data_IF_810154247773
#
_entry.id   IF_810154247773
#
_cell.length_a   1.000
_cell.length_b   1.000
_cell.length_c   1.000
_cell.angle_alpha   90.00
_cell.angle_beta   90.00
_cell.angle_gamma   90.00
#
_symmetry.space_group_name_H-M   'P 1'
#
loop_
_entity.id
_entity.type
_entity.pdbx_description
1 polymer ?
2 polymer ?
3 branched ?
4 water ?
#
# COMPACT_ATOMS: atom_id res chain seq x y z
N UNK A 1 -0.21 23.13 8.60
CA UNK A 1 -1.01 22.28 7.74
C UNK A 1 -1.73 21.20 8.55
N UNK A 2 -3.03 21.04 8.33
CA UNK A 2 -3.75 20.00 9.04
C UNK A 2 -3.26 18.63 8.57
N UNK A 3 -2.91 17.76 9.52
CA UNK A 3 -2.48 16.40 9.18
C UNK A 3 -3.10 15.42 10.17
N UNK A 4 -3.39 14.23 9.65
CA UNK A 4 -3.99 13.13 10.40
C UNK A 4 -3.02 11.97 10.43
N UNK A 5 -2.92 11.32 11.58
CA UNK A 5 -1.96 10.21 11.74
C UNK A 5 -2.61 9.12 12.58
N UNK A 6 -2.84 7.96 11.98
CA UNK A 6 -3.43 6.82 12.67
C UNK A 6 -2.33 6.02 13.36
N UNK A 7 -2.68 5.39 14.47
CA UNK A 7 -1.74 4.48 15.10
C UNK A 7 -2.50 3.43 15.88
N UNK A 8 -1.83 2.33 16.12
CA UNK A 8 -2.43 1.21 16.82
C UNK A 8 -1.53 0.00 16.67
N UNK A 9 -1.88 -1.09 17.34
CA UNK A 9 -1.12 -2.32 17.17
C UNK A 9 -1.37 -2.87 15.78
N UNK A 10 -0.33 -3.46 15.20
CA UNK A 10 -0.51 -4.04 13.88
C UNK A 10 -0.99 -5.48 13.89
N UNK A 11 -1.05 -6.08 15.07
CA UNK A 11 -1.47 -7.46 15.24
C UNK A 11 -2.54 -7.52 16.31
N UNK A 12 -3.64 -8.23 16.02
CA UNK A 12 -4.71 -8.45 16.99
C UNK A 12 -5.13 -9.91 16.91
N UNK A 13 -5.26 -10.56 18.07
CA UNK A 13 -5.73 -11.94 18.07
C UNK A 13 -7.22 -11.98 17.76
N UNK A 14 -7.68 -13.04 17.10
CA UNK A 14 -9.12 -13.16 16.85
C UNK A 14 -9.91 -13.09 18.15
N UNK A 15 -11.08 -12.45 18.08
CA UNK A 15 -12.06 -12.30 19.15
C UNK A 15 -11.68 -11.22 20.16
N UNK A 16 -10.50 -10.61 20.04
CA UNK A 16 -10.14 -9.55 20.96
C UNK A 16 -10.52 -8.21 20.34
N UNK A 17 -10.11 -7.10 20.98
CA UNK A 17 -10.54 -5.77 20.59
C UNK A 17 -9.41 -5.01 19.92
N UNK A 18 -9.70 -4.39 18.79
CA UNK A 18 -8.74 -3.54 18.11
C UNK A 18 -8.96 -2.10 18.55
N UNK A 19 -7.89 -1.43 18.98
CA UNK A 19 -7.95 -0.04 19.40
C UNK A 19 -7.03 0.79 18.53
N UNK A 20 -7.56 1.85 17.93
CA UNK A 20 -6.79 2.75 17.08
C UNK A 20 -7.01 4.18 17.53
N UNK A 21 -6.03 5.04 17.20
CA UNK A 21 -6.15 6.47 17.45
C UNK A 21 -5.86 7.24 16.17
N UNK A 22 -6.50 8.39 16.05
CA UNK A 22 -6.25 9.33 14.95
C UNK A 22 -5.85 10.65 15.58
N UNK A 23 -4.58 11.01 15.44
CA UNK A 23 -4.06 12.22 16.06
C UNK A 23 -4.03 13.33 15.02
N UNK A 24 -4.71 14.45 15.30
CA UNK A 24 -4.80 15.57 14.37
C UNK A 24 -3.84 16.68 14.82
N UNK A 25 -3.05 17.21 13.87
CA UNK A 25 -2.18 18.33 14.15
C UNK A 25 -2.42 19.43 13.10
N UNK A 26 -2.05 20.67 13.44
CA UNK A 26 -2.19 21.79 12.53
C UNK A 26 -3.55 22.45 12.52
N UNK A 27 -4.49 21.97 13.33
CA UNK A 27 -5.82 22.54 13.42
C UNK A 27 -6.59 21.76 14.45
N UNK A 28 -7.72 22.34 14.90
CA UNK A 28 -8.50 21.71 15.96
C UNK A 28 -9.46 20.67 15.39
N UNK A 29 -9.83 19.70 16.22
CA UNK A 29 -10.84 18.74 15.81
C UNK A 29 -12.26 19.27 15.99
N UNK A 30 -12.45 20.41 16.67
CA UNK A 30 -13.80 20.85 17.03
C UNK A 30 -14.63 21.23 15.79
N UNK A 31 -15.91 20.86 15.83
CA UNK A 31 -16.84 21.26 14.79
C UNK A 31 -17.00 20.24 13.66
N UNK A 32 -15.99 19.41 13.43
CA UNK A 32 -16.07 18.44 12.33
C UNK A 32 -16.57 17.09 12.80
N UNK A 33 -17.24 16.40 11.90
CA UNK A 33 -17.25 14.94 11.97
C UNK A 33 -15.89 14.40 11.52
N UNK A 34 -15.46 13.33 12.17
CA UNK A 34 -14.24 12.61 11.81
C UNK A 34 -14.62 11.18 11.52
N UNK A 35 -14.22 10.67 10.36
CA UNK A 35 -14.62 9.35 9.91
C UNK A 35 -13.48 8.36 10.02
N UNK A 36 -13.86 7.11 10.28
CA UNK A 36 -12.98 5.96 10.15
C UNK A 36 -13.41 5.14 8.95
N UNK A 37 -12.42 4.68 8.19
CA UNK A 37 -12.56 3.96 6.94
C UNK A 37 -11.56 2.82 6.98
N UNK A 38 -11.87 1.72 6.30
CA UNK A 38 -10.87 0.65 6.20
C UNK A 38 -10.87 0.05 4.80
N UNK A 39 -9.80 -0.71 4.53
CA UNK A 39 -9.66 -1.33 3.23
C UNK A 39 -8.97 -2.67 3.38
N UNK A 40 -9.69 -3.78 3.28
CA UNK A 40 -9.04 -5.08 3.27
C UNK A 40 -8.05 -5.16 2.13
N UNK A 41 -6.93 -5.87 2.32
CA UNK A 41 -5.94 -6.00 1.23
C UNK A 41 -6.60 -6.36 -0.10
N UNK A 42 -6.39 -5.51 -1.11
CA UNK A 42 -6.92 -5.74 -2.45
C UNK A 42 -8.40 -5.51 -2.64
N UNK A 43 -9.11 -4.94 -1.66
CA UNK A 43 -10.55 -4.70 -1.77
C UNK A 43 -10.83 -3.20 -1.72
N UNK A 44 -12.13 -2.86 -1.68
CA UNK A 44 -12.55 -1.48 -1.72
C UNK A 44 -12.58 -0.84 -0.35
N UNK A 45 -12.84 0.47 -0.35
CA UNK A 45 -12.96 1.25 0.87
C UNK A 45 -14.31 0.98 1.53
N UNK A 46 -14.31 0.82 2.84
CA UNK A 46 -15.53 0.62 3.63
C UNK A 46 -15.58 1.65 4.74
N UNK A 47 -16.66 2.42 4.79
CA UNK A 47 -16.83 3.38 5.87
C UNK A 47 -17.20 2.64 7.15
N UNK A 48 -16.54 2.97 8.25
CA UNK A 48 -16.79 2.33 9.55
C UNK A 48 -17.73 3.17 10.40
N UNK A 49 -17.45 4.46 10.53
CA UNK A 49 -18.31 5.32 11.34
C UNK A 49 -17.69 6.69 11.49
N UNK A 50 -18.35 7.52 12.28
CA UNK A 50 -17.81 8.84 12.48
C UNK A 50 -18.18 9.37 13.84
N UNK A 51 -17.55 10.48 14.21
CA UNK A 51 -17.84 11.12 15.48
C UNK A 51 -17.66 12.62 15.33
N UNK A 52 -18.59 13.34 15.94
CA UNK A 52 -18.47 14.77 16.18
C UNK A 52 -18.71 14.88 17.67
N UNK A 53 -17.67 15.22 18.43
CA UNK A 53 -17.67 14.99 19.87
C UNK A 53 -18.92 15.56 20.56
N UNK A 54 -19.28 16.77 20.20
CA UNK A 54 -20.37 17.48 20.87
C UNK A 54 -21.69 17.40 20.12
N UNK A 55 -21.81 16.53 19.11
CA UNK A 55 -23.09 16.38 18.44
C UNK A 55 -23.55 14.92 18.37
N UNK A 56 -22.91 14.08 17.58
CA UNK A 56 -23.44 12.73 17.41
C UNK A 56 -22.32 11.78 17.00
N UNK A 57 -22.63 10.49 17.11
CA UNK A 57 -21.76 9.45 16.56
C UNK A 57 -22.64 8.39 15.92
N UNK A 58 -22.11 7.69 14.93
CA UNK A 58 -22.87 6.65 14.27
C UNK A 58 -21.88 5.79 13.51
N UNK A 59 -22.33 4.61 13.09
CA UNK A 59 -21.43 3.70 12.42
C UNK A 59 -22.18 2.88 11.38
N UNK A 60 -21.39 2.23 10.53
CA UNK A 60 -21.91 1.33 9.53
C UNK A 60 -22.84 0.30 10.18
N UNK A 61 -24.06 0.12 9.68
CA UNK A 61 -24.97 -0.86 10.31
C UNK A 61 -24.44 -2.28 10.34
N UNK A 62 -23.62 -2.67 9.36
CA UNK A 62 -23.02 -4.00 9.38
C UNK A 62 -22.06 -4.18 10.56
N UNK A 63 -21.54 -3.08 11.12
CA UNK A 63 -20.50 -3.12 12.15
C UNK A 63 -20.92 -2.48 13.47
N UNK A 64 -22.14 -1.91 13.54
CA UNK A 64 -22.50 -1.04 14.65
C UNK A 64 -22.40 -1.73 16.00
N UNK A 65 -22.73 -3.02 16.06
CA UNK A 65 -22.70 -3.72 17.35
C UNK A 65 -21.29 -3.87 17.91
N UNK A 66 -20.26 -3.71 17.08
CA UNK A 66 -18.88 -3.89 17.53
C UNK A 66 -18.07 -2.60 17.54
N UNK A 67 -18.64 -1.47 17.11
CA UNK A 67 -17.87 -0.25 16.87
C UNK A 67 -18.11 0.74 18.01
N UNK A 68 -17.01 1.28 18.55
CA UNK A 68 -17.07 2.39 19.49
C UNK A 68 -16.07 3.43 19.02
N UNK A 69 -16.57 4.62 18.71
CA UNK A 69 -15.72 5.73 18.26
C UNK A 69 -15.84 6.84 19.30
N UNK A 70 -14.71 7.46 19.65
CA UNK A 70 -14.74 8.55 20.60
C UNK A 70 -13.68 9.58 20.23
N UNK A 71 -13.59 10.63 21.04
CA UNK A 71 -12.59 11.65 20.80
C UNK A 71 -12.08 12.17 22.13
N UNK A 72 -10.94 12.85 22.05
CA UNK A 72 -10.24 13.36 23.23
C UNK A 72 -9.70 14.73 22.83
N UNK A 73 -10.44 15.77 23.19
CA UNK A 73 -10.02 17.11 22.78
C UNK A 73 -8.69 17.50 23.42
N UNK A 74 -8.40 17.01 24.63
CA UNK A 74 -7.13 17.38 25.24
C UNK A 74 -5.95 16.86 24.41
N UNK A 75 -6.10 15.71 23.76
CA UNK A 75 -5.06 15.19 22.88
C UNK A 75 -5.30 15.50 21.40
N UNK A 76 -6.37 16.23 21.06
CA UNK A 76 -6.74 16.48 19.66
C UNK A 76 -6.79 15.17 18.88
N UNK A 77 -7.55 14.22 19.40
CA UNK A 77 -7.40 12.83 18.99
C UNK A 77 -8.76 12.14 18.88
N UNK A 78 -8.91 11.31 17.85
CA UNK A 78 -10.07 10.43 17.69
C UNK A 78 -9.65 9.00 17.98
N UNK A 79 -10.64 8.15 18.32
CA UNK A 79 -10.33 6.77 18.63
C UNK A 79 -11.38 5.86 18.02
N UNK A 80 -10.95 4.64 17.70
CA UNK A 80 -11.81 3.58 17.23
C UNK A 80 -11.53 2.33 18.05
N UNK A 81 -12.58 1.72 18.59
CA UNK A 81 -12.50 0.42 19.23
C UNK A 81 -13.43 -0.53 18.49
N UNK A 82 -12.88 -1.63 17.99
CA UNK A 82 -13.64 -2.64 17.26
C UNK A 82 -13.49 -3.94 18.02
N UNK A 83 -14.59 -4.46 18.54
CA UNK A 83 -14.54 -5.62 19.42
C UNK A 83 -14.76 -6.90 18.62
N UNK A 84 -14.43 -8.02 19.28
CA UNK A 84 -14.60 -9.38 18.76
C UNK A 84 -14.14 -9.49 17.30
N UNK A 85 -12.86 -9.15 17.07
CA UNK A 85 -12.39 -9.04 15.70
C UNK A 85 -12.33 -10.41 15.05
N UNK A 86 -12.47 -10.43 13.72
CA UNK A 86 -12.42 -11.64 12.92
C UNK A 86 -11.44 -11.41 11.77
N UNK A 87 -11.23 -12.44 10.96
CA UNK A 87 -10.34 -12.30 9.80
C UNK A 87 -10.83 -11.22 8.85
N UNK A 88 -12.14 -11.00 8.77
CA UNK A 88 -12.65 -9.96 7.89
C UNK A 88 -12.21 -8.57 8.34
N UNK A 89 -11.67 -8.43 9.54
CA UNK A 89 -11.24 -7.11 10.01
C UNK A 89 -9.78 -6.81 9.70
N UNK A 90 -9.05 -7.75 9.08
CA UNK A 90 -7.70 -7.45 8.62
C UNK A 90 -7.81 -6.41 7.52
N UNK A 91 -7.16 -5.27 7.68
CA UNK A 91 -7.34 -4.15 6.77
C UNK A 91 -6.35 -3.05 7.10
N UNK A 92 -6.21 -2.11 6.18
CA UNK A 92 -5.62 -0.82 6.49
C UNK A 92 -6.75 0.10 6.95
N UNK A 93 -6.54 0.76 8.07
CA UNK A 93 -7.54 1.63 8.68
C UNK A 93 -7.11 3.08 8.53
N UNK A 94 -8.05 3.92 8.10
CA UNK A 94 -7.78 5.33 7.85
C UNK A 94 -8.74 6.20 8.64
N UNK A 95 -8.27 7.38 9.01
CA UNK A 95 -9.20 8.40 9.45
C UNK A 95 -9.23 9.53 8.42
N UNK A 96 -10.34 10.27 8.42
CA UNK A 96 -10.49 11.36 7.46
C UNK A 96 -11.37 12.44 8.06
N UNK A 97 -11.13 13.68 7.67
CA UNK A 97 -11.91 14.80 8.19
C UNK A 97 -13.15 14.96 7.31
N UNK A 98 -14.32 15.00 7.95
CA UNK A 98 -15.63 14.83 7.31
C UNK A 98 -16.36 16.18 7.38
N UNK A 99 -17.68 16.14 7.45
CA UNK A 99 -18.50 17.35 7.41
C UNK A 99 -18.28 18.25 8.62
N UNK A 100 -18.29 19.56 8.39
CA UNK A 100 -18.25 20.56 9.45
C UNK A 100 -19.68 21.01 9.78
N UNK A 101 -20.01 21.05 11.08
CA UNK A 101 -21.31 21.54 11.52
C UNK A 101 -21.14 22.86 12.26
N UNK A 102 -21.78 23.89 11.73
CA UNK A 102 -21.78 25.17 12.40
C UNK A 102 -22.80 25.17 13.54
N UNK A 103 -22.56 26.02 14.52
CA UNK A 103 -23.43 26.22 15.68
C UNK A 103 -24.90 26.29 15.30
N UNK A 104 -25.20 27.01 14.21
CA UNK A 104 -26.58 27.30 13.82
C UNK A 104 -27.34 26.07 13.34
N UNK A 105 -26.66 24.98 13.01
CA UNK A 105 -27.28 23.83 12.43
C UNK A 105 -26.95 23.63 10.97
N UNK A 106 -26.51 24.69 10.29
CA UNK A 106 -25.98 24.55 8.94
C UNK A 106 -24.71 23.73 8.97
N UNK A 107 -24.31 23.25 7.80
CA UNK A 107 -23.16 22.37 7.73
C UNK A 107 -22.58 22.45 6.33
N UNK A 108 -21.33 22.00 6.22
CA UNK A 108 -20.59 21.98 4.95
C UNK A 108 -20.06 20.58 4.76
N UNK A 109 -20.64 19.83 3.82
CA UNK A 109 -20.19 18.46 3.58
C UNK A 109 -18.78 18.48 2.99
N UNK A 110 -17.95 17.55 3.47
CA UNK A 110 -16.56 17.51 3.04
C UNK A 110 -15.99 16.13 3.37
N UNK A 111 -14.92 15.78 2.66
CA UNK A 111 -14.17 14.55 3.00
C UNK A 111 -12.77 14.73 2.44
N UNK A 112 -12.07 15.76 2.91
CA UNK A 112 -11.02 16.34 2.09
C UNK A 112 -9.60 16.05 2.58
N UNK A 113 -9.42 15.59 3.81
CA UNK A 113 -8.11 15.27 4.35
C UNK A 113 -8.12 13.83 4.84
N UNK A 114 -7.18 13.03 4.37
CA UNK A 114 -7.05 11.64 4.77
C UNK A 114 -5.79 11.46 5.62
N UNK A 115 -5.82 10.48 6.54
CA UNK A 115 -4.61 10.07 7.22
C UNK A 115 -3.77 9.13 6.37
N UNK A 116 -2.64 8.69 6.94
CA UNK A 116 -1.71 7.85 6.20
C UNK A 116 -2.18 6.40 6.11
N UNK A 117 -2.97 5.95 7.07
CA UNK A 117 -3.38 4.57 7.11
C UNK A 117 -2.52 3.79 8.08
N UNK A 118 -3.11 2.87 8.82
CA UNK A 118 -2.38 1.97 9.69
C UNK A 118 -2.85 0.55 9.43
N UNK A 119 -1.89 -0.38 9.30
CA UNK A 119 -2.23 -1.73 8.89
C UNK A 119 -2.51 -2.59 10.11
N UNK A 120 -3.62 -3.33 10.05
CA UNK A 120 -4.00 -4.23 11.14
C UNK A 120 -4.19 -5.62 10.57
N UNK A 121 -3.52 -6.61 11.16
CA UNK A 121 -3.67 -8.01 10.81
C UNK A 121 -4.27 -8.78 11.97
N UNK A 122 -5.34 -9.51 11.71
CA UNK A 122 -6.01 -10.35 12.70
C UNK A 122 -5.53 -11.78 12.49
N UNK A 123 -4.92 -12.36 13.52
CA UNK A 123 -4.29 -13.66 13.38
C UNK A 123 -3.99 -14.22 14.75
N UNK A 124 -4.06 -15.55 14.87
CA UNK A 124 -3.66 -16.21 16.10
C UNK A 124 -2.16 -16.48 16.15
N UNK A 125 -1.43 -16.23 15.06
CA UNK A 125 0.01 -16.47 15.08
C UNK A 125 0.72 -15.36 15.86
N UNK A 126 1.66 -15.75 16.72
CA UNK A 126 2.39 -14.79 17.51
C UNK A 126 3.25 -13.89 16.63
N UNK A 127 3.50 -12.67 17.12
CA UNK A 127 4.46 -11.80 16.43
C UNK A 127 5.80 -12.48 16.36
N UNK A 128 6.52 -12.23 15.27
CA UNK A 128 7.88 -12.73 15.15
C UNK A 128 8.72 -11.69 14.45
N UNK A 129 9.85 -11.31 15.05
CA UNK A 129 10.67 -10.30 14.45
C UNK A 129 11.61 -10.87 13.40
N UNK A 130 12.06 -10.02 12.49
CA UNK A 130 12.87 -10.49 11.35
C UNK A 130 14.31 -10.77 11.78
N UNK A 131 14.95 -11.69 11.05
CA UNK A 131 16.40 -11.77 10.98
C UNK A 131 16.85 -11.03 9.73
N UNK A 132 17.92 -10.26 9.83
CA UNK A 132 18.36 -9.38 8.75
C UNK A 132 19.75 -9.77 8.30
N UNK A 133 19.93 -9.93 6.99
CA UNK A 133 21.21 -10.34 6.43
C UNK A 133 21.60 -9.43 5.28
N UNK A 134 22.90 -9.15 5.12
CA UNK A 134 23.33 -8.28 4.02
C UNK A 134 23.33 -9.01 2.69
N UNK A 135 23.02 -8.28 1.63
CA UNK A 135 23.06 -8.78 0.26
C UNK A 135 24.15 -8.01 -0.47
N UNK A 136 25.13 -8.73 -1.02
CA UNK A 136 26.20 -8.03 -1.72
C UNK A 136 26.69 -8.89 -2.86
N UNK A 137 27.22 -8.28 -3.94
CA UNK A 137 27.88 -9.00 -5.04
C UNK A 137 29.07 -9.83 -4.56
N UNK A 145 29.60 1.56 -14.45
CA UNK A 145 28.27 1.04 -14.17
C UNK A 145 27.87 1.23 -12.72
N UNK A 146 26.71 0.70 -12.37
CA UNK A 146 26.24 0.76 -11.00
C UNK A 146 26.42 -0.60 -10.33
N UNK A 147 26.26 -0.61 -9.01
CA UNK A 147 26.25 -1.84 -8.23
C UNK A 147 25.06 -1.82 -7.30
N UNK A 148 24.55 -3.01 -7.00
CA UNK A 148 23.42 -3.17 -6.09
C UNK A 148 23.89 -3.80 -4.79
N UNK A 149 23.45 -3.22 -3.69
CA UNK A 149 23.67 -3.73 -2.34
C UNK A 149 22.30 -3.87 -1.70
N UNK A 150 22.18 -4.74 -0.71
CA UNK A 150 20.86 -4.85 -0.15
C UNK A 150 20.83 -5.48 1.22
N UNK A 151 19.61 -5.68 1.70
CA UNK A 151 19.34 -6.34 2.98
C UNK A 151 18.17 -7.27 2.79
N UNK A 152 18.35 -8.49 3.29
CA UNK A 152 17.33 -9.51 3.30
C UNK A 152 16.68 -9.49 4.68
N UNK A 153 15.35 -9.31 4.71
CA UNK A 153 14.61 -9.19 5.96
C UNK A 153 13.76 -10.46 6.06
N UNK A 154 14.21 -11.43 6.86
CA UNK A 154 13.68 -12.78 6.80
C UNK A 154 12.72 -13.11 7.93
N UNK A 155 11.62 -13.78 7.58
CA UNK A 155 10.82 -14.57 8.52
C UNK A 155 10.23 -13.73 9.66
N UNK A 156 9.38 -12.77 9.29
CA UNK A 156 8.71 -11.92 10.27
C UNK A 156 7.20 -12.01 10.10
N UNK A 157 6.49 -11.56 11.14
CA UNK A 157 5.03 -11.56 11.14
C UNK A 157 4.56 -10.60 12.21
N UNK A 158 3.55 -9.75 11.92
CA UNK A 158 2.83 -9.55 10.66
C UNK A 158 3.52 -8.48 9.82
N UNK A 159 3.01 -8.15 8.65
CA UNK A 159 3.43 -6.93 7.96
C UNK A 159 3.08 -5.72 8.83
N UNK A 160 3.74 -4.57 8.61
CA UNK A 160 4.82 -4.32 7.65
C UNK A 160 6.16 -4.21 8.35
N UNK A 161 7.21 -4.13 7.56
CA UNK A 161 8.50 -3.66 8.06
C UNK A 161 8.86 -2.46 7.21
N UNK A 162 9.59 -1.53 7.81
CA UNK A 162 10.17 -0.42 7.08
C UNK A 162 11.67 -0.60 7.02
N UNK A 163 12.27 -0.14 5.91
CA UNK A 163 13.71 -0.20 5.72
C UNK A 163 14.18 1.17 5.24
N UNK A 164 15.16 1.73 5.94
CA UNK A 164 15.86 2.92 5.46
C UNK A 164 17.33 2.55 5.26
N UNK A 165 18.06 3.46 4.64
CA UNK A 165 19.48 3.27 4.44
C UNK A 165 20.25 4.46 5.00
N UNK A 166 21.33 4.16 5.71
CA UNK A 166 22.20 5.17 6.30
C UNK A 166 21.38 6.18 7.11
N UNK A 167 20.48 5.65 7.93
CA UNK A 167 19.65 6.44 8.82
C UNK A 167 18.78 7.44 8.07
N UNK A 168 18.37 7.11 6.84
CA UNK A 168 17.59 8.01 6.03
C UNK A 168 18.38 8.97 5.15
N UNK A 169 19.70 9.00 5.29
CA UNK A 169 20.52 9.88 4.46
C UNK A 169 20.58 9.41 3.00
N UNK A 170 20.18 8.17 2.72
CA UNK A 170 20.21 7.61 1.38
C UNK A 170 18.79 7.26 0.97
N UNK A 171 18.27 7.93 -0.07
CA UNK A 171 16.92 7.65 -0.54
C UNK A 171 16.88 7.43 -2.05
N UNK A 172 17.73 8.13 -2.79
CA UNK A 172 17.83 7.91 -4.24
C UNK A 172 18.30 6.49 -4.51
N UNK A 173 17.58 5.77 -5.36
CA UNK A 173 18.02 4.45 -5.73
C UNK A 173 17.76 3.38 -4.69
N UNK A 174 16.97 3.67 -3.67
CA UNK A 174 16.53 2.67 -2.70
C UNK A 174 15.22 2.07 -3.18
N UNK A 175 15.17 0.75 -3.28
CA UNK A 175 13.94 0.05 -3.66
C UNK A 175 13.70 -1.08 -2.68
N UNK A 176 12.63 -0.96 -1.91
CA UNK A 176 12.24 -2.02 -0.99
C UNK A 176 11.13 -2.82 -1.65
N UNK A 177 11.35 -4.13 -1.80
CA UNK A 177 10.43 -4.94 -2.60
C UNK A 177 9.26 -5.43 -1.75
N UNK A 178 8.10 -5.64 -2.38
CA UNK A 178 6.99 -6.28 -1.65
C UNK A 178 7.38 -7.64 -1.11
N UNK A 179 6.79 -7.96 0.05
CA UNK A 179 7.16 -9.16 0.79
C UNK A 179 6.61 -10.41 0.14
N UNK A 180 7.32 -11.51 0.32
CA UNK A 180 6.82 -12.82 -0.06
C UNK A 180 6.25 -13.47 1.18
N UNK A 181 5.15 -14.20 1.03
CA UNK A 181 4.51 -14.89 2.13
C UNK A 181 4.76 -16.38 1.96
N UNK A 182 5.48 -16.98 2.91
CA UNK A 182 5.91 -18.36 2.80
C UNK A 182 4.85 -19.32 3.33
N UNK A 183 5.02 -20.61 3.02
CA UNK A 183 4.06 -21.61 3.49
C UNK A 183 4.04 -21.69 5.02
N UNK A 184 5.09 -21.20 5.69
CA UNK A 184 5.12 -21.13 7.14
C UNK A 184 4.16 -20.11 7.70
N UNK A 185 3.64 -19.20 6.87
CA UNK A 185 2.86 -18.09 7.36
C UNK A 185 3.68 -16.86 7.71
N UNK A 186 5.00 -16.91 7.49
CA UNK A 186 5.88 -15.76 7.74
C UNK A 186 6.26 -15.06 6.45
N UNK A 187 6.56 -13.77 6.57
CA UNK A 187 6.95 -12.93 5.44
C UNK A 187 8.47 -12.79 5.36
N UNK A 188 8.94 -12.48 4.15
CA UNK A 188 10.32 -12.07 3.95
C UNK A 188 10.29 -10.98 2.86
N UNK A 189 11.16 -9.97 2.98
CA UNK A 189 11.33 -9.02 1.89
C UNK A 189 12.80 -8.66 1.74
N UNK A 190 13.11 -7.95 0.66
CA UNK A 190 14.45 -7.46 0.42
C UNK A 190 14.41 -5.97 0.10
N UNK A 191 15.46 -5.25 0.51
CA UNK A 191 15.60 -3.86 0.17
C UNK A 191 16.97 -3.68 -0.49
N UNK A 192 17.01 -2.94 -1.59
CA UNK A 192 18.23 -2.81 -2.37
C UNK A 192 18.51 -1.34 -2.61
N UNK A 193 19.77 -0.97 -2.54
CA UNK A 193 20.19 0.36 -2.95
C UNK A 193 21.12 0.21 -4.15
N UNK A 194 20.86 0.99 -5.19
CA UNK A 194 21.71 1.03 -6.37
C UNK A 194 22.71 2.15 -6.19
N UNK A 195 24.00 1.84 -6.37
CA UNK A 195 25.06 2.81 -6.07
C UNK A 195 26.11 2.76 -7.16
N UNK A 196 26.91 3.83 -7.28
CA UNK A 196 28.09 3.81 -8.17
C UNK A 196 29.03 2.66 -7.81
N UNK A 197 29.52 1.96 -8.84
CA UNK A 197 30.53 0.94 -8.60
C UNK A 197 31.78 1.53 -7.95
N UNK A 198 32.15 2.74 -8.35
CA UNK A 198 33.31 3.41 -7.78
C UNK A 198 33.17 3.65 -6.28
N UNK A 199 31.94 3.82 -5.80
CA UNK A 199 31.70 4.21 -4.41
C UNK A 199 31.67 3.03 -3.45
N UNK A 200 32.07 1.84 -3.89
CA UNK A 200 32.10 0.68 -3.01
C UNK A 200 33.33 0.65 -2.11
N UNK A 201 33.98 1.79 -2.09
CA UNK A 201 35.12 2.06 -1.25
C UNK A 201 35.06 3.48 -0.72
N UNK A 202 34.27 4.35 -1.35
CA UNK A 202 34.07 5.72 -0.94
C UNK A 202 32.86 5.85 0.00
N UNK A 203 32.15 4.74 0.24
CA UNK A 203 30.93 4.89 1.01
C UNK A 203 30.57 3.64 1.84
N UNK A 204 29.87 3.86 2.93
CA UNK A 204 29.43 2.80 3.82
C UNK A 204 27.90 2.71 3.73
N UNK A 205 27.37 1.49 3.59
CA UNK A 205 25.93 1.30 3.39
C UNK A 205 25.36 0.42 4.48
N UNK A 206 24.41 0.96 5.24
CA UNK A 206 23.81 0.30 6.39
C UNK A 206 22.30 0.38 6.22
N UNK A 207 21.63 -0.77 6.21
CA UNK A 207 20.17 -0.75 6.20
C UNK A 207 19.67 -0.76 7.64
N UNK A 208 18.60 0.01 7.89
CA UNK A 208 18.01 0.15 9.22
C UNK A 208 16.59 -0.42 9.11
N UNK A 209 16.36 -1.53 9.78
CA UNK A 209 15.12 -2.30 9.64
C UNK A 209 14.30 -2.10 10.90
N UNK A 210 13.02 -1.77 10.73
CA UNK A 210 12.11 -1.57 11.84
C UNK A 210 10.92 -2.49 11.67
N UNK A 211 10.66 -3.33 12.68
CA UNK A 211 9.44 -4.15 12.71
C UNK A 211 8.72 -3.79 14.00
N UNK A 212 7.77 -2.86 13.91
CA UNK A 212 7.13 -2.35 15.11
C UNK A 212 6.39 -3.41 15.92
N UNK A 213 5.65 -4.36 15.32
CA UNK A 213 4.90 -5.31 16.16
C UNK A 213 5.76 -6.14 17.09
N UNK A 214 7.00 -6.42 16.73
CA UNK A 214 7.90 -7.16 17.59
C UNK A 214 8.89 -6.26 18.30
N UNK A 215 8.77 -4.93 18.11
CA UNK A 215 9.74 -3.96 18.62
C UNK A 215 11.17 -4.31 18.20
N UNK A 216 11.32 -4.75 16.96
CA UNK A 216 12.62 -5.09 16.40
C UNK A 216 13.15 -3.88 15.64
N UNK A 217 14.36 -3.44 16.00
CA UNK A 217 15.08 -2.43 15.23
C UNK A 217 16.52 -2.90 15.09
N UNK A 218 16.97 -3.19 13.87
CA UNK A 218 18.33 -3.67 13.67
C UNK A 218 18.95 -2.94 12.50
N UNK A 219 20.27 -2.75 12.58
CA UNK A 219 21.05 -2.15 11.51
C UNK A 219 22.03 -3.19 10.98
N UNK A 220 22.15 -3.27 9.66
CA UNK A 220 23.01 -4.25 9.03
C UNK A 220 23.91 -3.58 8.01
N UNK A 221 25.22 -3.80 8.12
CA UNK A 221 26.16 -3.32 7.11
C UNK A 221 26.09 -4.23 5.89
N UNK A 222 26.01 -3.63 4.71
CA UNK A 222 26.05 -4.38 3.47
C UNK A 222 27.29 -3.95 2.70
N UNK A 223 28.30 -4.81 2.66
CA UNK A 223 29.53 -4.53 1.97
C UNK A 223 29.98 -5.78 1.22
N UNK A 224 30.58 -5.64 0.03
CA UNK A 224 30.96 -6.77 -0.83
C UNK A 224 31.83 -7.80 -0.13
N UNK B 1 -30.90 1.94 1.53
CA UNK B 1 -30.63 1.59 0.20
C UNK B 1 -29.71 2.60 -0.48
N UNK B 2 -28.90 3.31 0.27
CA UNK B 2 -27.98 4.25 -0.35
C UNK B 2 -26.84 3.44 -0.96
N UNK B 3 -26.73 3.51 -2.26
CA UNK B 3 -25.77 2.73 -3.02
C UNK B 3 -25.15 3.63 -4.07
N UNK B 4 -23.82 3.58 -4.19
CA UNK B 4 -23.10 4.27 -5.25
C UNK B 4 -22.54 3.19 -6.18
N UNK B 5 -22.97 3.20 -7.43
CA UNK B 5 -22.62 2.14 -8.38
C UNK B 5 -21.53 2.64 -9.33
N UNK B 6 -20.39 1.95 -9.33
CA UNK B 6 -19.28 2.22 -10.22
C UNK B 6 -18.91 0.95 -10.98
N UNK B 7 -18.62 1.08 -12.26
CA UNK B 7 -18.05 -0.05 -12.98
C UNK B 7 -16.67 -0.37 -12.42
N UNK B 8 -16.31 -1.65 -12.32
CA UNK B 8 -15.04 -2.00 -11.68
C UNK B 8 -13.80 -1.61 -12.47
N UNK B 9 -13.93 -1.30 -13.76
CA UNK B 9 -12.74 -0.99 -14.53
C UNK B 9 -13.07 0.00 -15.64
N UNK B 10 -12.03 0.70 -16.08
CA UNK B 10 -12.10 1.59 -17.22
C UNK B 10 -10.72 1.66 -17.83
N UNK B 11 -10.65 2.11 -19.08
CA UNK B 11 -9.34 2.23 -19.70
C UNK B 11 -9.36 3.27 -20.80
N UNK B 12 -8.21 3.88 -21.03
CA UNK B 12 -8.04 4.88 -22.06
C UNK B 12 -6.55 4.98 -22.35
N UNK B 13 -6.22 5.68 -23.43
CA UNK B 13 -4.84 5.74 -23.89
C UNK B 13 -4.12 6.95 -23.30
N UNK B 14 -2.78 6.82 -23.19
CA UNK B 14 -1.91 7.93 -22.81
C UNK B 14 -2.25 9.19 -23.60
N UNK B 15 -2.30 10.32 -22.88
CA UNK B 15 -2.55 11.60 -23.49
C UNK B 15 -3.99 11.91 -23.81
N UNK B 16 -4.88 10.92 -23.75
CA UNK B 16 -6.28 11.12 -24.09
C UNK B 16 -7.05 11.49 -22.83
N UNK B 17 -8.38 11.51 -22.93
CA UNK B 17 -9.24 11.78 -21.79
C UNK B 17 -10.08 10.55 -21.49
N UNK B 18 -10.56 10.46 -20.24
CA UNK B 18 -11.42 9.37 -19.81
C UNK B 18 -12.47 9.96 -18.88
N UNK B 19 -13.69 9.40 -18.94
CA UNK B 19 -14.80 9.81 -18.07
C UNK B 19 -15.19 8.61 -17.21
N UNK B 20 -15.17 8.80 -15.90
CA UNK B 20 -15.59 7.77 -14.96
C UNK B 20 -16.96 8.13 -14.43
N UNK B 21 -17.80 7.11 -14.20
CA UNK B 21 -19.17 7.35 -13.79
C UNK B 21 -19.46 6.72 -12.44
N UNK B 22 -20.14 7.48 -11.59
CA UNK B 22 -20.74 7.00 -10.36
C UNK B 22 -22.23 7.22 -10.49
N UNK B 23 -23.03 6.20 -10.19
CA UNK B 23 -24.49 6.32 -10.29
C UNK B 23 -25.09 6.20 -8.89
N UNK B 24 -25.82 7.22 -8.47
CA UNK B 24 -26.52 7.19 -7.20
C UNK B 24 -27.79 6.35 -7.29
N UNK B 25 -28.11 5.64 -6.21
CA UNK B 25 -29.40 4.97 -6.09
C UNK B 25 -30.55 5.96 -6.20
N UNK B 26 -31.69 5.45 -6.66
CA UNK B 26 -32.80 6.33 -7.03
C UNK B 26 -33.32 7.14 -5.84
N UNK B 27 -33.30 6.59 -4.63
CA UNK B 27 -33.72 7.40 -3.50
C UNK B 27 -32.79 8.55 -3.13
N UNK B 28 -31.66 8.67 -3.82
CA UNK B 28 -30.61 9.59 -3.40
C UNK B 28 -29.97 10.27 -4.60
N UNK B 29 -30.71 10.38 -5.70
CA UNK B 29 -30.16 10.79 -6.98
C UNK B 29 -29.80 12.28 -7.03
N UNK B 30 -30.17 13.07 -6.01
CA UNK B 30 -29.79 14.47 -5.96
C UNK B 30 -28.59 14.73 -5.05
N UNK B 31 -27.91 13.70 -4.59
CA UNK B 31 -26.80 13.88 -3.62
C UNK B 31 -25.52 14.36 -4.32
N UNK B 32 -24.75 15.16 -3.59
CA UNK B 32 -23.37 15.45 -3.96
C UNK B 32 -22.49 14.23 -3.68
N UNK B 33 -21.35 14.15 -4.36
CA UNK B 33 -20.37 13.11 -4.09
C UNK B 33 -19.00 13.74 -4.00
N UNK B 34 -18.07 12.95 -3.49
CA UNK B 34 -16.65 13.25 -3.59
C UNK B 34 -15.99 12.15 -4.41
N UNK B 35 -14.95 12.52 -5.12
CA UNK B 35 -14.08 11.59 -5.81
C UNK B 35 -12.78 11.49 -5.04
N UNK B 36 -12.31 10.25 -4.85
CA UNK B 36 -11.04 9.97 -4.20
C UNK B 36 -10.19 9.11 -5.12
N UNK B 37 -8.89 9.34 -5.13
CA UNK B 37 -8.00 8.58 -5.99
C UNK B 37 -7.06 7.77 -5.12
N UNK B 38 -6.81 6.52 -5.50
CA UNK B 38 -5.85 5.70 -4.77
C UNK B 38 -4.89 5.07 -5.77
N UNK B 39 -3.72 5.68 -5.91
CA UNK B 39 -2.67 5.13 -6.73
C UNK B 39 -2.14 3.84 -6.11
N UNK B 40 -1.56 2.96 -6.92
CA UNK B 40 -1.13 1.66 -6.40
C UNK B 40 -0.17 1.80 -5.24
N UNK B 41 -0.44 1.08 -4.17
CA UNK B 41 0.42 1.06 -3.00
C UNK B 41 0.33 2.27 -2.10
N UNK B 42 -0.64 3.16 -2.33
CA UNK B 42 -0.73 4.41 -1.59
C UNK B 42 -2.07 4.50 -0.90
N UNK B 43 -2.17 5.45 0.03
CA UNK B 43 -3.44 5.74 0.65
C UNK B 43 -4.26 6.66 -0.24
N UNK B 44 -5.57 6.71 0.01
CA UNK B 44 -6.44 7.53 -0.83
C UNK B 44 -6.11 9.01 -0.68
N UNK B 45 -6.40 9.78 -1.73
CA UNK B 45 -6.39 11.22 -1.60
C UNK B 45 -7.63 11.81 -2.24
N UNK B 46 -8.09 12.90 -1.65
CA UNK B 46 -9.30 13.57 -2.12
C UNK B 46 -9.00 14.31 -3.42
N UNK B 47 -9.92 14.22 -4.38
CA UNK B 47 -9.78 15.00 -5.61
C UNK B 47 -10.75 16.18 -5.64
N UNK B 48 -12.02 15.94 -5.38
CA UNK B 48 -12.99 16.99 -5.68
C UNK B 48 -14.35 16.60 -5.15
N UNK B 49 -15.21 17.60 -4.99
CA UNK B 49 -16.63 17.42 -4.67
C UNK B 49 -17.44 17.82 -5.89
N UNK B 50 -18.45 17.00 -6.22
CA UNK B 50 -19.30 17.26 -7.36
C UNK B 50 -20.72 17.42 -6.81
N UNK B 51 -21.34 18.57 -7.10
CA UNK B 51 -22.63 18.89 -6.53
C UNK B 51 -23.77 18.51 -7.47
N UNK B 52 -24.99 18.56 -6.93
CA UNK B 52 -26.15 18.13 -7.72
C UNK B 52 -26.43 19.04 -8.90
N UNK B 53 -26.00 20.29 -8.88
CA UNK B 53 -26.17 21.16 -10.04
C UNK B 53 -25.06 20.97 -11.08
N UNK B 54 -24.11 20.07 -10.85
CA UNK B 54 -23.04 19.85 -11.80
C UNK B 54 -21.78 20.65 -11.57
N UNK B 55 -21.80 21.62 -10.66
CA UNK B 55 -20.58 22.35 -10.32
C UNK B 55 -19.66 21.44 -9.52
N UNK B 56 -18.37 21.75 -9.55
CA UNK B 56 -17.42 20.96 -8.78
C UNK B 56 -16.37 21.87 -8.18
N UNK B 57 -15.72 21.39 -7.12
CA UNK B 57 -14.67 22.16 -6.47
C UNK B 57 -13.52 21.22 -6.16
N UNK B 58 -12.36 21.49 -6.75
CA UNK B 58 -11.20 20.61 -6.56
C UNK B 58 -10.56 20.83 -5.20
N UNK B 59 -9.94 19.77 -4.68
CA UNK B 59 -9.13 19.91 -3.49
C UNK B 59 -7.91 20.78 -3.73
N UNK B 60 -7.38 21.33 -2.64
CA UNK B 60 -6.13 22.08 -2.73
C UNK B 60 -5.08 21.27 -3.48
N UNK B 61 -4.41 21.93 -4.42
CA UNK B 61 -3.33 21.31 -5.16
C UNK B 61 -3.73 20.28 -6.19
N UNK B 62 -5.01 20.06 -6.43
CA UNK B 62 -5.44 19.10 -7.44
C UNK B 62 -5.49 19.83 -8.79
N UNK B 63 -4.86 19.28 -9.83
CA UNK B 63 -4.74 20.03 -11.10
C UNK B 63 -6.06 20.10 -11.86
N UNK B 64 -6.10 21.05 -12.80
CA UNK B 64 -7.32 21.29 -13.56
C UNK B 64 -7.60 20.22 -14.62
N UNK B 65 -6.66 19.30 -14.88
CA UNK B 65 -6.95 18.15 -15.74
C UNK B 65 -8.04 17.26 -15.17
N UNK B 66 -8.28 17.35 -13.87
CA UNK B 66 -9.39 16.64 -13.22
C UNK B 66 -10.59 17.57 -13.17
N UNK B 67 -11.72 17.13 -13.71
CA UNK B 67 -12.96 17.88 -13.64
C UNK B 67 -14.08 16.92 -13.29
N UNK B 68 -15.22 17.48 -12.89
CA UNK B 68 -16.37 16.68 -12.55
C UNK B 68 -17.63 17.34 -13.08
N UNK B 69 -18.70 16.55 -13.18
CA UNK B 69 -19.96 17.05 -13.72
C UNK B 69 -21.08 16.09 -13.34
N UNK B 70 -22.30 16.45 -13.71
CA UNK B 70 -23.51 15.78 -13.26
C UNK B 70 -24.50 15.66 -14.40
N UNK B 71 -25.14 14.48 -14.52
CA UNK B 71 -26.31 14.32 -15.37
C UNK B 71 -27.28 13.39 -14.66
N UNK B 72 -28.37 13.95 -14.15
CA UNK B 72 -29.35 13.12 -13.47
C UNK B 72 -28.76 12.51 -12.22
N UNK B 73 -28.92 11.19 -12.09
CA UNK B 73 -28.35 10.44 -10.97
C UNK B 73 -26.87 10.17 -11.14
N UNK B 74 -26.28 10.52 -12.27
CA UNK B 74 -24.91 10.16 -12.56
C UNK B 74 -23.99 11.32 -12.19
N UNK B 75 -22.84 10.95 -11.62
CA UNK B 75 -21.76 11.88 -11.32
C UNK B 75 -20.53 11.42 -12.09
N UNK B 76 -19.80 12.37 -12.64
CA UNK B 76 -18.66 12.05 -13.51
C UNK B 76 -17.37 12.63 -12.96
N UNK B 77 -16.29 11.92 -13.24
CA UNK B 77 -14.92 12.40 -13.09
C UNK B 77 -14.28 12.32 -14.47
N UNK B 78 -13.80 13.45 -14.97
CA UNK B 78 -13.14 13.51 -16.27
C UNK B 78 -11.67 13.83 -16.06
N UNK B 79 -10.80 13.00 -16.63
CA UNK B 79 -9.35 13.15 -16.51
C UNK B 79 -8.83 13.33 -17.93
N UNK B 80 -8.20 14.48 -18.19
CA UNK B 80 -7.63 14.79 -19.49
C UNK B 80 -6.11 14.72 -19.44
N UNK B 81 -5.50 14.62 -20.62
CA UNK B 81 -4.07 14.42 -20.78
C UNK B 81 -3.56 13.30 -19.87
N UNK B 82 -4.10 12.10 -20.08
CA UNK B 82 -3.84 11.00 -19.16
C UNK B 82 -2.35 10.65 -19.12
N UNK B 83 -1.83 10.47 -17.91
CA UNK B 83 -0.45 10.04 -17.69
C UNK B 83 -0.46 8.69 -16.99
N UNK B 84 0.68 8.01 -17.03
CA UNK B 84 0.78 6.73 -16.33
C UNK B 84 0.39 6.84 -14.87
N UNK B 85 0.71 7.97 -14.23
CA UNK B 85 0.38 8.18 -12.82
C UNK B 85 -1.12 8.25 -12.55
N UNK B 86 -1.95 8.35 -13.59
CA UNK B 86 -3.39 8.32 -13.39
C UNK B 86 -3.92 6.90 -13.24
N UNK B 87 -3.09 5.88 -13.50
CA UNK B 87 -3.48 4.52 -13.16
C UNK B 87 -3.70 4.44 -11.66
N UNK B 88 -4.92 4.14 -11.27
CA UNK B 88 -5.35 4.21 -9.87
C UNK B 88 -6.72 3.57 -9.79
N UNK B 89 -7.17 3.34 -8.56
CA UNK B 89 -8.57 3.05 -8.31
C UNK B 89 -9.24 4.35 -7.87
N UNK B 90 -10.36 4.66 -8.51
CA UNK B 90 -11.11 5.87 -8.21
C UNK B 90 -12.38 5.48 -7.47
N UNK B 91 -12.61 6.13 -6.33
CA UNK B 91 -13.78 5.84 -5.52
C UNK B 91 -14.66 7.06 -5.44
N UNK B 92 -15.95 6.89 -5.70
CA UNK B 92 -16.85 7.94 -5.31
C UNK B 92 -17.38 7.66 -3.91
N UNK B 93 -17.85 8.73 -3.26
CA UNK B 93 -18.22 8.64 -1.85
C UNK B 93 -19.27 9.71 -1.62
N UNK B 94 -20.24 9.46 -0.73
CA UNK B 94 -21.25 10.47 -0.47
C UNK B 94 -21.57 10.52 1.01
N UNK B 95 -22.41 11.48 1.36
CA UNK B 95 -22.77 11.82 2.73
C UNK B 95 -24.25 11.55 2.89
N UNK B 96 -24.63 10.39 3.43
CA UNK B 96 -26.03 10.15 3.72
C UNK B 96 -26.42 10.71 5.07
N UNK B 97 -27.68 10.51 5.43
CA UNK B 97 -28.18 10.96 6.73
C UNK B 97 -27.69 9.96 7.77
N UNK B 98 -26.62 10.33 8.50
CA UNK B 98 -26.08 9.49 9.55
C UNK B 98 -25.18 8.38 9.07
N UNK B 99 -24.75 8.42 7.81
CA UNK B 99 -23.97 7.35 7.20
C UNK B 99 -23.14 7.97 6.10
N UNK B 100 -22.00 7.36 5.80
CA UNK B 100 -21.27 7.67 4.59
C UNK B 100 -21.11 6.36 3.82
N UNK B 101 -21.10 6.43 2.49
CA UNK B 101 -20.90 5.20 1.73
C UNK B 101 -20.02 5.47 0.52
N UNK B 102 -19.24 4.47 0.16
CA UNK B 102 -18.31 4.50 -0.96
C UNK B 102 -18.86 3.62 -2.06
N UNK B 103 -18.61 4.01 -3.29
CA UNK B 103 -18.78 3.09 -4.40
C UNK B 103 -17.72 2.00 -4.33
N UNK B 104 -17.88 0.98 -5.19
CA UNK B 104 -16.97 -0.14 -5.20
C UNK B 104 -15.60 0.15 -5.79
N UNK B 105 -15.40 1.33 -6.35
CA UNK B 105 -14.14 1.68 -6.99
C UNK B 105 -14.05 1.29 -8.45
N UNK B 106 -13.45 2.15 -9.26
CA UNK B 106 -13.15 1.87 -10.65
C UNK B 106 -11.63 1.88 -10.82
N UNK B 107 -11.09 0.79 -11.37
CA UNK B 107 -9.66 0.68 -11.63
C UNK B 107 -9.39 1.19 -13.03
N UNK B 108 -8.60 2.24 -13.15
CA UNK B 108 -8.30 2.85 -14.44
C UNK B 108 -6.97 2.33 -14.96
N UNK B 109 -7.01 1.74 -16.16
CA UNK B 109 -5.83 1.31 -16.89
C UNK B 109 -5.52 2.32 -17.97
N UNK B 110 -4.28 2.77 -18.03
CA UNK B 110 -3.83 3.72 -19.05
C UNK B 110 -3.00 2.95 -20.07
N UNK B 111 -3.53 2.86 -21.28
CA UNK B 111 -2.92 2.07 -22.35
C UNK B 111 -1.84 2.87 -23.06
N UNK B 112 -1.01 2.16 -23.81
CA UNK B 112 0.00 2.79 -24.64
C UNK B 112 1.28 3.12 -23.93
N UNK B 113 1.52 2.55 -22.77
CA UNK B 113 2.79 2.81 -22.11
C UNK B 113 3.88 1.97 -22.77
N UNK B 114 5.10 2.48 -22.82
CA UNK B 114 6.17 1.77 -23.52
C UNK B 114 6.55 0.49 -22.82
N UNK B 115 6.92 -0.50 -23.62
CA UNK B 115 7.49 -1.73 -23.08
C UNK B 115 8.85 -1.42 -22.43
N UNK B 116 9.13 -2.08 -21.31
CA UNK B 116 10.37 -1.91 -20.59
C UNK B 116 10.88 -3.25 -20.09
N UNK B 117 12.13 -3.57 -20.40
CA UNK B 117 12.68 -4.86 -20.00
C UNK B 117 13.04 -4.87 -18.52
N UNK B 118 12.93 -6.01 -17.86
CA UNK B 118 13.28 -6.07 -16.44
C UNK B 118 14.77 -5.92 -16.22
N UNK B 119 15.13 -5.27 -15.12
CA UNK B 119 16.48 -5.37 -14.60
C UNK B 119 16.48 -6.43 -13.50
N UNK B 120 17.51 -7.26 -13.49
CA UNK B 120 17.54 -8.44 -12.63
C UNK B 120 18.82 -8.40 -11.80
N UNK B 121 18.68 -8.60 -10.50
CA UNK B 121 19.83 -8.70 -9.63
C UNK B 121 19.72 -10.00 -8.87
N UNK B 122 20.79 -10.79 -8.84
CA UNK B 122 20.80 -12.06 -8.13
C UNK B 122 21.85 -12.00 -7.03
N UNK B 123 21.44 -12.29 -5.80
CA UNK B 123 22.38 -12.25 -4.70
C UNK B 123 22.64 -13.64 -4.15
N UNK B 124 23.89 -13.96 -3.79
CA UNK B 124 24.18 -15.23 -3.13
C UNK B 124 23.79 -15.17 -1.66
N UNK B 125 23.77 -16.30 -0.95
CA UNK B 125 23.59 -16.23 0.51
C UNK B 125 24.77 -15.50 1.14
N UNK B 126 24.49 -14.75 2.19
CA UNK B 126 25.54 -14.07 2.94
C UNK B 126 26.24 -15.04 3.89
N UNK B 127 27.48 -14.69 4.27
CA UNK B 127 28.19 -15.48 5.25
C UNK B 127 27.38 -15.55 6.55
N UNK B 128 26.75 -14.45 6.95
CA UNK B 128 26.00 -14.45 8.21
C UNK B 128 24.80 -15.38 8.13
N UNK B 129 24.15 -15.46 6.98
CA UNK B 129 23.04 -16.39 6.86
C UNK B 129 23.52 -17.82 6.92
N UNK B 130 24.66 -18.11 6.28
CA UNK B 130 25.22 -19.44 6.38
C UNK B 130 25.56 -19.77 7.83
N UNK B 131 25.98 -18.76 8.62
CA UNK B 131 26.22 -18.98 10.04
C UNK B 131 24.93 -19.27 10.80
N UNK B 132 23.77 -18.88 10.27
CA UNK B 132 22.49 -19.30 10.82
C UNK B 132 22.01 -20.62 10.24
N UNK B 133 22.87 -21.31 9.48
CA UNK B 133 22.55 -22.62 8.92
C UNK B 133 21.40 -22.55 7.90
N UNK B 134 21.29 -21.43 7.20
CA UNK B 134 20.36 -21.27 6.11
C UNK B 134 21.11 -20.75 4.89
N UNK B 135 20.47 -20.86 3.73
CA UNK B 135 21.00 -20.30 2.49
C UNK B 135 19.83 -19.89 1.63
N UNK B 136 19.79 -18.61 1.25
CA UNK B 136 18.71 -18.06 0.44
C UNK B 136 19.35 -17.33 -0.73
N UNK B 137 18.96 -17.71 -1.96
CA UNK B 137 19.30 -16.93 -3.14
C UNK B 137 18.17 -15.96 -3.40
N UNK B 138 18.52 -14.73 -3.74
CA UNK B 138 17.53 -13.66 -3.85
C UNK B 138 17.60 -13.09 -5.24
N UNK B 139 16.54 -13.25 -6.01
CA UNK B 139 16.50 -12.76 -7.39
C UNK B 139 15.48 -11.62 -7.45
N UNK B 140 15.97 -10.39 -7.58
CA UNK B 140 15.11 -9.20 -7.56
C UNK B 140 14.90 -8.67 -8.98
N UNK B 141 13.65 -8.42 -9.33
CA UNK B 141 13.25 -8.09 -10.70
C UNK B 141 12.49 -6.78 -10.69
N UNK B 142 12.98 -5.79 -11.45
CA UNK B 142 12.53 -4.41 -11.37
C UNK B 142 12.31 -3.83 -12.76
N UNK B 143 11.57 -2.71 -12.80
CA UNK B 143 11.54 -1.80 -13.94
C UNK B 143 10.97 -2.44 -15.19
N UNK B 144 10.03 -3.37 -15.07
CA UNK B 144 9.49 -3.99 -16.27
C UNK B 144 8.06 -3.56 -16.52
N UNK B 145 7.66 -3.64 -17.79
CA UNK B 145 6.32 -3.31 -18.24
C UNK B 145 6.10 -3.97 -19.60
N UNK B 146 4.96 -4.64 -19.81
CA UNK B 146 3.83 -4.87 -18.89
C UNK B 146 4.20 -5.67 -17.65
N UNK B 147 3.29 -5.72 -16.68
CA UNK B 147 3.63 -6.29 -15.38
C UNK B 147 3.42 -7.78 -15.24
N UNK B 148 4.13 -8.56 -16.04
CA UNK B 148 4.11 -10.01 -15.88
C UNK B 148 5.48 -10.55 -16.27
N UNK B 149 6.07 -11.38 -15.40
CA UNK B 149 7.27 -12.14 -15.71
C UNK B 149 7.06 -13.57 -15.24
N UNK B 150 7.89 -14.47 -15.75
CA UNK B 150 8.03 -15.81 -15.17
C UNK B 150 9.49 -16.03 -14.79
N UNK B 151 9.72 -16.83 -13.76
CA UNK B 151 11.04 -17.05 -13.21
C UNK B 151 11.34 -18.54 -13.18
N UNK B 152 12.56 -18.90 -13.59
CA UNK B 152 13.02 -20.28 -13.54
C UNK B 152 14.41 -20.30 -12.91
N UNK B 153 14.63 -21.27 -12.03
CA UNK B 153 15.90 -21.42 -11.31
C UNK B 153 16.64 -22.64 -11.83
N UNK B 154 17.96 -22.53 -11.93
CA UNK B 154 18.77 -23.65 -12.41
C UNK B 154 20.02 -23.79 -11.54
N UNK B 155 20.43 -25.03 -11.35
CA UNK B 155 21.66 -25.37 -10.64
C UNK B 155 22.50 -26.25 -11.56
N UNK B 156 23.70 -25.79 -11.90
CA UNK B 156 24.56 -26.48 -12.85
C UNK B 156 23.78 -26.87 -14.11
N UNK B 157 22.91 -25.95 -14.56
CA UNK B 157 22.14 -26.12 -15.78
C UNK B 157 20.84 -26.87 -15.63
N UNK B 158 20.63 -27.59 -14.51
CA UNK B 158 19.42 -28.38 -14.34
C UNK B 158 18.35 -27.58 -13.60
N UNK B 159 17.09 -27.72 -14.00
CA UNK B 159 16.00 -27.00 -13.32
C UNK B 159 15.99 -27.32 -11.83
N UNK B 160 15.59 -26.31 -11.05
CA UNK B 160 15.38 -26.44 -9.62
C UNK B 160 13.96 -25.98 -9.34
N UNK B 161 13.15 -26.87 -8.77
CA UNK B 161 11.78 -26.49 -8.47
C UNK B 161 11.43 -26.51 -6.99
N UNK B 162 12.15 -27.28 -6.17
CA UNK B 162 11.96 -27.23 -4.73
C UNK B 162 12.53 -25.94 -4.15
N UNK B 163 11.86 -25.43 -3.12
CA UNK B 163 12.36 -24.29 -2.37
C UNK B 163 12.21 -22.95 -3.03
N UNK B 164 11.42 -22.84 -4.10
CA UNK B 164 11.26 -21.58 -4.84
C UNK B 164 9.98 -20.90 -4.39
N UNK B 165 10.08 -19.63 -4.05
CA UNK B 165 8.93 -18.79 -3.73
C UNK B 165 9.05 -17.47 -4.46
N UNK B 166 8.00 -17.06 -5.16
CA UNK B 166 8.05 -15.86 -6.00
C UNK B 166 6.84 -14.99 -5.72
N UNK B 167 7.04 -13.68 -5.64
CA UNK B 167 5.93 -12.77 -5.39
C UNK B 167 5.15 -12.51 -6.68
N UNK B 168 3.97 -11.90 -6.52
CA UNK B 168 3.26 -11.33 -7.67
C UNK B 168 3.86 -9.96 -8.04
N UNK B 169 3.89 -9.61 -9.32
CA UNK B 169 4.38 -8.27 -9.69
C UNK B 169 3.47 -7.17 -9.17
N UNK B 170 4.07 -6.01 -8.88
CA UNK B 170 3.31 -4.86 -8.36
C UNK B 170 3.95 -3.56 -8.85
N UNK B 171 3.11 -2.54 -9.07
CA UNK B 171 3.55 -1.28 -9.64
C UNK B 171 4.37 -0.41 -8.69
N UNK B 172 5.44 0.18 -9.20
CA UNK B 172 6.34 1.02 -8.43
C UNK B 172 6.40 2.53 -8.71
N UNK B 173 7.20 3.18 -7.90
CA UNK B 173 7.33 4.63 -8.00
C UNK B 173 7.52 5.08 -9.46
N UNK B 174 8.42 4.42 -10.18
CA UNK B 174 8.83 4.83 -11.52
C UNK B 174 7.83 4.41 -12.60
N UNK B 175 6.62 3.99 -12.23
CA UNK B 175 5.58 3.53 -13.15
C UNK B 175 5.92 2.21 -13.83
N UNK B 176 6.85 1.44 -13.25
CA UNK B 176 7.16 0.11 -13.75
C UNK B 176 7.01 -0.89 -12.59
N UNK B 177 6.95 -2.18 -12.94
CA UNK B 177 6.62 -3.23 -11.98
C UNK B 177 7.87 -3.84 -11.37
N UNK B 178 7.67 -4.53 -10.24
CA UNK B 178 8.73 -5.23 -9.52
C UNK B 178 8.19 -6.55 -8.97
N UNK B 179 9.07 -7.54 -8.90
CA UNK B 179 8.77 -8.82 -8.29
C UNK B 179 10.07 -9.38 -7.69
N UNK B 180 9.95 -10.39 -6.84
CA UNK B 180 11.15 -11.07 -6.39
C UNK B 180 10.93 -12.56 -6.25
N UNK B 181 12.01 -13.31 -6.38
CA UNK B 181 11.93 -14.76 -6.28
C UNK B 181 13.03 -15.23 -5.37
N UNK B 182 12.69 -16.17 -4.48
CA UNK B 182 13.61 -16.66 -3.46
C UNK B 182 13.82 -18.15 -3.61
N UNK B 183 15.07 -18.59 -3.54
CA UNK B 183 15.40 -20.01 -3.59
C UNK B 183 16.07 -20.40 -2.29
N UNK B 184 15.42 -21.28 -1.53
CA UNK B 184 15.95 -21.76 -0.26
C UNK B 184 16.73 -23.04 -0.47
N UNK B 185 17.97 -23.06 0.03
CA UNK B 185 18.86 -24.20 -0.04
C UNK B 185 19.42 -24.46 1.34
N UNK B 186 20.01 -25.65 1.54
CA UNK B 186 20.87 -25.83 2.68
C UNK B 186 22.25 -25.24 2.38
N UNK B 187 23.02 -24.89 3.40
CA UNK B 187 24.41 -24.52 3.14
C UNK B 187 25.16 -25.58 2.34
N UNK B 188 24.92 -26.87 2.59
CA UNK B 188 25.60 -27.92 1.83
C UNK B 188 25.23 -27.90 0.35
N UNK B 189 23.95 -27.71 0.04
CA UNK B 189 23.51 -27.61 -1.36
C UNK B 189 24.19 -26.45 -2.08
N UNK B 190 24.21 -25.29 -1.44
CA UNK B 190 24.81 -24.13 -2.03
C UNK B 190 26.26 -24.36 -2.39
N UNK B 191 27.00 -24.94 -1.46
CA UNK B 191 28.41 -25.19 -1.64
C UNK B 191 28.77 -26.34 -2.58
N UNK B 192 27.83 -27.22 -2.86
CA UNK B 192 28.10 -28.35 -3.71
C UNK B 192 27.98 -28.14 -5.19
N UNK B 193 27.31 -27.10 -5.62
CA UNK B 193 27.13 -26.83 -7.04
C UNK B 193 28.13 -25.78 -7.53
N UNK B 194 28.41 -25.82 -8.82
CA UNK B 194 29.32 -24.84 -9.38
C UNK B 194 28.66 -23.47 -9.50
N UNK B 195 27.34 -23.43 -9.70
CA UNK B 195 26.63 -22.15 -9.82
C UNK B 195 25.12 -22.40 -9.80
N UNK B 196 24.39 -21.36 -9.44
CA UNK B 196 22.94 -21.31 -9.56
C UNK B 196 22.55 -20.16 -10.47
N UNK B 197 21.43 -20.30 -11.18
CA UNK B 197 20.98 -19.24 -12.07
C UNK B 197 19.52 -18.91 -11.84
N UNK B 198 19.19 -17.62 -11.98
CA UNK B 198 17.82 -17.13 -12.01
C UNK B 198 17.54 -16.62 -13.42
N UNK B 199 16.57 -17.23 -14.11
CA UNK B 199 16.22 -16.87 -15.49
C UNK B 199 14.86 -16.19 -15.48
N UNK B 200 14.80 -14.94 -15.94
CA UNK B 200 13.57 -14.16 -15.92
C UNK B 200 13.09 -13.97 -17.36
N UNK B 201 11.85 -14.34 -17.63
CA UNK B 201 11.28 -14.22 -18.96
C UNK B 201 10.22 -13.12 -18.95
N UNK B 202 10.36 -12.16 -19.86
CA UNK B 202 9.41 -11.05 -19.94
C UNK B 202 9.09 -10.80 -21.40
N UNK B 203 7.80 -10.96 -21.76
CA UNK B 203 7.37 -10.71 -23.13
C UNK B 203 8.21 -11.49 -24.13
N UNK B 204 8.46 -12.76 -23.83
CA UNK B 204 9.22 -13.58 -24.76
C UNK B 204 10.72 -13.41 -24.73
N UNK B 205 11.27 -12.55 -23.88
CA UNK B 205 12.71 -12.34 -23.79
C UNK B 205 13.19 -12.83 -22.43
N UNK B 206 14.25 -13.64 -22.43
CA UNK B 206 14.77 -14.25 -21.21
C UNK B 206 16.16 -13.70 -20.89
N UNK B 207 16.33 -13.22 -19.67
CA UNK B 207 17.63 -12.81 -19.17
C UNK B 207 18.00 -13.75 -18.03
N UNK B 208 19.30 -13.86 -17.79
CA UNK B 208 19.79 -14.82 -16.81
C UNK B 208 20.89 -14.18 -15.99
N UNK B 209 20.84 -14.40 -14.68
CA UNK B 209 21.91 -14.01 -13.77
C UNK B 209 22.38 -15.26 -13.03
N UNK B 210 23.67 -15.26 -12.68
CA UNK B 210 24.31 -16.43 -12.11
C UNK B 210 25.11 -16.02 -10.87
N UNK B 211 25.18 -16.91 -9.89
CA UNK B 211 26.03 -16.75 -8.73
C UNK B 211 26.68 -18.08 -8.42
N UNK B 212 27.88 -18.02 -7.85
CA UNK B 212 28.68 -19.19 -7.51
C UNK B 212 29.24 -19.06 -6.11
N UNK B 213 29.34 -20.17 -5.37
CA UNK B 213 29.89 -20.19 -4.00
C UNK B 213 31.33 -19.71 -3.88
#
# INVERSE_FOLDING_TARGET
QVQLQESGPGLVKPSETLSLTCTVSGGSISGYYWSWIRQPPGKGLEWIGYIHYSRSTNSNPALKSRVTISSDTSKNQLSLRLSSVTAADTAVYYCARDTYYYDSGDYEDAFDIWGQGTMVTVSSASTKGPSVFPLAPSSKSTSGGTAALGCLVKDYFPEPVTVSWNSGALTSGVHTFPAVLQSSGLYSLSSVVTVPSSSLGTQTYICNVNHKPSNTKVDKKAEPKSC
QLVLTQSPSASASLGASVKLTCTLSSGHSNYAIAWHQQQPGKGPRYLMKVNRDGSHIRGDGIPDRFSGSTSGAERYLTISSLQSEDEADYYCQTWGAGIRVFGGGTKLTVLGQPKAAPSVTLFPPSSEELQANKATLVCLISDFYPGAVTVAWKADGSPVKAGVETTTPSKQSNNKYAASSYLSLTPEQWKSHRSYSCQVTHEGSTVEKTVAPTECS
#
